data_IF_186637670630
#
_entry.id   IF_186637670630
#
_cell.length_a   1.000
_cell.length_b   1.000
_cell.length_c   1.000
_cell.angle_alpha   90.00
_cell.angle_beta   90.00
_cell.angle_gamma   90.00
#
_symmetry.space_group_name_H-M   'P 1'
#
loop_
_entity.id
_entity.type
_entity.pdbx_description
1 polymer ?
#
# COMPACT_ATOMS: atom_id res chain seq x y z
N UNK A 1 -4.93 36.25 -20.70
CA UNK A 1 -4.47 36.84 -19.44
C UNK A 1 -4.36 35.66 -18.64
N UNK A 2 -3.78 35.41 -18.05
CA UNK A 2 -3.70 34.22 -16.79
C UNK A 2 -4.11 35.27 -15.22
N UNK A 3 -4.76 35.00 -14.63
CA UNK A 3 -4.95 35.14 -13.55
C UNK A 3 -4.06 35.28 -12.83
N UNK A 4 -3.55 36.30 -11.50
CA UNK A 4 -2.21 36.13 -10.64
C UNK A 4 -2.44 35.25 -9.56
N UNK A 5 -2.12 34.77 -8.65
CA UNK A 5 -2.17 33.78 -7.78
C UNK A 5 -2.80 34.63 -6.74
N UNK A 6 -2.39 35.54 -6.12
CA UNK A 6 -2.91 36.53 -5.46
C UNK A 6 -4.35 36.27 -5.41
N UNK A 7 -4.72 36.29 -6.40
CA UNK A 7 -6.50 36.67 -6.71
C UNK A 7 -7.26 35.69 -6.45
N UNK A 8 -6.28 34.41 -6.57
CA UNK A 8 -7.35 33.01 -6.00
C UNK A 8 -7.70 33.24 -4.66
N UNK A 9 -6.10 33.83 -4.06
CA UNK A 9 -6.93 33.39 -2.29
C UNK A 9 -7.77 34.34 -1.98
N UNK A 10 -8.25 35.27 -2.36
CA UNK A 10 -9.44 36.00 -1.80
C UNK A 10 -10.35 35.49 -2.28
N UNK A 11 -11.03 34.09 -2.55
CA UNK A 11 -12.49 33.65 -3.42
C UNK A 11 -11.86 32.30 -2.44
N UNK A 12 -11.63 31.96 -1.60
CA UNK A 12 -11.96 30.69 -0.62
C UNK A 12 -12.69 31.64 0.49
N UNK A 13 -13.80 30.87 0.92
CA UNK A 13 -14.82 31.66 1.97
C UNK A 13 -14.15 30.60 2.91
N UNK A 14 -14.30 30.78 4.38
CA UNK A 14 -13.13 30.37 5.60
C UNK A 14 -14.25 29.11 5.78
N UNK A 15 -13.14 28.10 6.16
CA UNK A 15 -14.19 26.93 6.51
C UNK A 15 -14.79 27.09 8.09
N UNK A 16 -16.19 26.70 8.41
CA UNK A 16 -16.74 27.01 9.85
C UNK A 16 -15.83 26.33 10.63
N UNK A 17 -15.39 26.99 11.13
CA UNK A 17 -14.44 26.57 12.92
C UNK A 17 -15.26 25.40 14.05
N UNK A 18 -16.48 25.04 12.98
CA UNK A 18 -17.11 23.62 13.89
C UNK A 18 -16.77 22.23 13.55
N UNK A 19 -15.35 22.44 12.92
CA UNK A 19 -15.57 20.85 12.24
C UNK A 19 -15.13 20.60 13.85
N UNK A 20 -15.56 19.30 14.36
CA UNK A 20 -15.39 18.65 15.71
C UNK A 20 -14.77 17.24 14.92
N UNK A 21 -13.20 17.49 14.93
CA UNK A 21 -12.30 16.41 14.74
C UNK A 21 -12.24 15.54 15.86
N UNK A 22 -12.87 14.50 15.75
CA UNK A 22 -13.06 13.83 16.95
C UNK A 22 -11.32 12.87 16.62
N UNK A 23 -10.47 13.62 17.13
CA UNK A 23 -9.18 13.15 17.20
C UNK A 23 -9.60 12.36 18.67
N UNK A 24 -9.94 11.00 18.53
CA UNK A 24 -9.45 10.17 20.26
C UNK A 24 -8.13 9.61 19.65
N UNK A 25 -6.82 9.57 20.67
CA UNK A 25 -5.79 8.74 20.37
C UNK A 25 -6.17 7.37 20.21
N UNK A 26 -5.13 6.93 19.21
CA UNK A 26 -5.36 5.17 19.09
C UNK A 26 -4.53 4.70 20.14
N UNK A 27 -6.30 4.42 20.72
CA UNK A 27 -5.94 3.63 21.88
C UNK A 27 -5.19 1.97 21.33
N UNK A 28 -4.34 1.10 22.13
CA UNK A 28 -3.13 0.47 21.74
C UNK A 28 -3.94 -1.34 21.74
N UNK A 29 -5.47 -0.88 22.40
CA UNK A 29 -6.09 -2.75 21.95
C UNK A 29 -6.88 -2.68 20.96
N UNK A 30 -6.66 -2.95 19.74
CA UNK A 30 -6.85 -3.40 18.32
C UNK A 30 -6.90 -4.75 18.07
N UNK A 31 -7.88 -5.17 18.87
CA UNK A 31 -8.46 -6.71 19.32
C UNK A 31 -9.87 -6.98 19.34
N UNK A 32 -10.90 -6.92 17.89
CA UNK A 32 -12.46 -7.10 17.96
C UNK A 32 -13.07 -6.30 18.62
N UNK A 33 -12.95 -4.73 18.05
CA UNK A 33 -14.09 -3.49 18.10
C UNK A 33 -15.41 -4.20 17.44
N UNK A 34 -16.51 -4.77 18.01
CA UNK A 34 -17.79 -5.02 17.34
C UNK A 34 -18.27 -3.79 16.79
N UNK A 35 -19.12 -4.01 15.81
CA UNK A 35 -19.39 -2.80 15.34
C UNK A 35 -20.65 -2.37 15.97
N UNK A 36 -20.26 -0.67 16.34
CA UNK A 36 -21.30 0.05 17.23
C UNK A 36 -22.64 0.32 16.29
N UNK A 37 -23.62 -0.22 17.17
CA UNK A 37 -24.78 -0.09 16.67
C UNK A 37 -25.57 1.63 17.35
N UNK A 38 -25.73 2.53 16.20
CA UNK A 38 -26.33 3.84 16.47
C UNK A 38 -27.89 4.08 16.05
N UNK A 39 -28.20 4.56 16.73
CA UNK A 39 -29.82 4.55 16.73
C UNK A 39 -30.07 5.87 15.15
N UNK A 40 -30.98 5.14 14.38
CA UNK A 40 -31.05 6.25 13.21
C UNK A 40 -31.32 7.38 13.38
N UNK A 41 -32.54 7.39 14.30
CA UNK A 41 -32.42 8.80 14.97
C UNK A 41 -31.51 10.02 15.50
N UNK A 42 -30.78 9.25 16.04
CA UNK A 42 -28.95 10.02 16.67
C UNK A 42 -28.14 10.42 15.24
N UNK A 43 -28.67 9.48 14.17
CA UNK A 43 -27.90 10.37 12.89
C UNK A 43 -28.19 11.49 12.32
N UNK A 44 -27.94 12.43 12.30
CA UNK A 44 -27.99 13.96 11.95
C UNK A 44 -28.10 13.90 10.85
N UNK A 45 -29.36 14.12 9.62
CA UNK A 45 -29.43 13.63 7.83
C UNK A 45 -28.26 14.89 7.14
N UNK A 46 -27.54 15.57 7.64
CA UNK A 46 -26.70 16.69 7.26
C UNK A 46 -25.25 15.93 7.12
N UNK A 47 -24.98 14.90 6.30
CA UNK A 47 -23.98 14.53 5.60
C UNK A 47 -24.32 14.18 4.17
N UNK A 48 -23.49 15.39 3.76
CA UNK A 48 -23.41 15.19 2.43
C UNK A 48 -23.04 13.59 1.81
N UNK A 49 -23.81 13.11 1.16
CA UNK A 49 -23.44 12.23 0.65
C UNK A 49 -22.08 11.66 0.09
N UNK A 50 -21.10 11.49 0.59
CA UNK A 50 -19.94 11.53 -0.33
C UNK A 50 -19.49 10.54 -1.91
N UNK A 51 -19.62 10.88 -2.73
CA UNK A 51 -19.51 9.77 -4.23
C UNK A 51 -18.62 8.95 -3.71
N UNK A 52 -19.00 7.67 -4.08
CA UNK A 52 -18.40 6.23 -3.84
C UNK A 52 -16.98 6.37 -4.47
N UNK A 53 -15.56 6.25 -3.50
CA UNK A 53 -14.56 5.99 -4.11
C UNK A 53 -13.96 5.67 -5.40
N UNK A 54 -13.33 6.64 -6.11
CA UNK A 54 -13.51 5.82 -7.81
C UNK A 54 -12.75 4.99 -7.49
N UNK A 55 -12.78 3.72 -8.21
CA UNK A 55 -11.99 2.57 -8.16
C UNK A 55 -10.78 2.71 -8.66
N UNK A 56 -9.77 2.56 -7.71
CA UNK A 56 -8.25 2.58 -8.62
C UNK A 56 -8.03 1.80 -9.26
N UNK A 57 -8.31 2.06 -10.90
CA UNK A 57 -8.02 1.28 -11.90
C UNK A 57 -5.92 0.47 -11.39
N UNK A 58 -6.10 -0.85 -11.36
CA UNK A 58 -5.39 -1.76 -10.90
C UNK A 58 -4.63 -1.28 -12.15
N UNK A 59 -3.57 -0.48 -11.68
CA UNK A 59 -2.50 -0.10 -12.75
C UNK A 59 -1.48 -1.41 -13.14
N UNK A 60 -1.47 -1.83 -14.38
CA UNK A 60 -0.76 -2.68 -14.52
C UNK A 60 0.21 -2.56 -14.34
N UNK A 61 1.01 -3.22 -13.12
CA UNK A 61 2.52 -3.16 -12.34
C UNK A 61 3.19 -3.28 -13.82
N UNK A 62 4.27 -2.24 -14.10
CA UNK A 62 5.35 -2.15 -14.82
C UNK A 62 6.12 -3.70 -14.37
N UNK A 63 6.82 -4.28 -15.06
CA UNK A 63 7.37 -5.55 -14.86
C UNK A 63 8.40 -5.65 -14.18
N UNK A 64 8.76 -6.32 -13.29
CA UNK A 64 10.24 -6.21 -12.07
C UNK A 64 11.13 -6.02 -12.85
N UNK A 65 12.64 -5.82 -12.24
CA UNK A 65 13.72 -6.16 -12.71
C UNK A 65 13.77 -7.84 -13.11
N UNK A 66 13.95 -8.40 -12.13
CA UNK A 66 14.13 -9.98 -11.88
C UNK A 66 13.42 -10.50 -13.26
N UNK A 67 11.62 -9.98 -13.73
CA UNK A 67 11.12 -10.55 -14.75
C UNK A 67 12.07 -10.30 -15.70
N UNK A 68 12.05 -9.02 -16.22
CA UNK A 68 13.16 -8.15 -17.41
C UNK A 68 14.41 -9.11 -17.48
N UNK A 69 15.15 -9.46 -16.58
CA UNK A 69 16.31 -9.94 -16.57
C UNK A 69 15.95 -11.49 -16.95
N UNK A 70 14.87 -12.21 -16.41
CA UNK A 70 14.92 -13.72 -16.68
C UNK A 70 13.83 -13.93 -18.47
N UNK A 71 13.48 -12.41 -18.45
CA UNK A 71 12.77 -12.77 -20.07
C UNK A 71 14.67 -12.50 -21.12
N UNK A 72 15.17 -11.93 -20.54
CA UNK A 72 17.08 -11.60 -21.59
C UNK A 72 17.68 -13.01 -21.67
N UNK A 73 17.65 -13.05 -19.77
CA UNK A 73 18.19 -15.15 -20.23
C UNK A 73 17.73 -15.99 -21.18
N UNK A 74 16.57 -16.03 -20.75
CA UNK A 74 15.80 -17.00 -22.20
C UNK A 74 15.79 -16.45 -23.92
N UNK A 75 15.80 -14.95 -23.64
CA UNK A 75 16.33 -14.61 -25.17
C UNK A 75 17.87 -14.83 -25.60
N UNK A 76 18.70 -14.94 -24.97
CA UNK A 76 20.06 -14.50 -25.33
C UNK A 76 20.70 -16.11 -24.87
N UNK A 77 19.94 -17.41 -24.47
CA UNK A 77 20.87 -18.90 -24.25
C UNK A 77 22.00 -19.20 -24.25
N UNK A 78 22.36 -19.23 -24.88
CA UNK A 78 23.72 -19.60 -24.57
C UNK A 78 25.31 -18.31 -24.70
N UNK A 79 24.58 -17.52 -25.19
CA UNK A 79 25.04 -15.71 -24.99
C UNK A 79 24.84 -15.54 -23.84
N UNK A 80 24.22 -15.69 -22.66
CA UNK A 80 24.03 -15.26 -21.20
C UNK A 80 25.32 -15.21 -20.52
N UNK A 81 25.44 -13.99 -19.70
CA UNK A 81 26.69 -14.26 -19.31
C UNK A 81 26.87 -15.30 -18.27
N UNK A 82 28.08 -15.57 -17.73
CA UNK A 82 28.04 -17.12 -16.59
C UNK A 82 27.94 -16.18 -15.09
N UNK A 83 28.31 -15.37 -15.30
CA UNK A 83 28.57 -14.45 -13.68
C UNK A 83 27.01 -13.47 -13.31
N UNK A 84 26.02 -14.22 -14.57
CA UNK A 84 24.90 -13.57 -13.57
C UNK A 84 24.31 -14.58 -13.62
N UNK A 85 23.92 -14.97 -12.41
CA UNK A 85 22.92 -15.95 -11.92
C UNK A 85 21.24 -15.30 -11.44
N UNK A 86 20.64 -15.08 -11.80
CA UNK A 86 19.15 -15.08 -11.62
C UNK A 86 18.27 -16.25 -10.22
N UNK A 87 18.41 -15.76 -8.79
CA UNK A 87 17.51 -16.28 -8.29
C UNK A 87 16.05 -16.49 -7.90
N UNK A 88 15.31 -17.36 -8.02
CA UNK A 88 13.82 -17.51 -7.57
C UNK A 88 13.73 -16.90 -6.41
N UNK A 89 12.51 -15.82 -6.46
CA UNK A 89 11.69 -14.98 -5.09
C UNK A 89 11.20 -16.57 -4.66
N UNK A 90 11.91 -16.36 -3.29
CA UNK A 90 11.83 -17.44 -1.93
C UNK A 90 10.00 -17.26 -1.65
N UNK A 91 9.40 -17.46 -1.59
CA UNK A 91 7.93 -17.19 -0.65
C UNK A 91 7.75 -17.77 0.84
N UNK A 92 6.81 -17.60 1.12
CA UNK A 92 6.35 -17.33 2.77
C UNK A 92 6.31 -19.27 2.69
N UNK A 93 5.28 -20.06 1.50
CA UNK A 93 5.27 -21.31 1.32
C UNK A 93 6.91 -22.03 1.03
N UNK A 94 7.72 -21.78 0.80
CA UNK A 94 9.09 -22.41 1.05
C UNK A 94 9.39 -22.42 2.28
N UNK A 95 8.81 -21.80 3.12
CA UNK A 95 9.74 -22.25 4.37
C UNK A 95 8.53 -22.75 5.65
N UNK A 96 7.79 -22.79 4.79
CA UNK A 96 6.31 -23.74 5.73
C UNK A 96 6.99 -25.04 6.16
N UNK A 97 7.50 -26.13 5.93
CA UNK A 97 8.00 -27.02 6.03
C UNK A 97 9.43 -27.28 7.31
N UNK A 98 9.77 -25.79 7.31
CA UNK A 98 10.96 -25.80 8.16
C UNK A 98 10.58 -25.23 9.56
N UNK A 99 11.19 -26.18 10.71
CA UNK A 99 11.01 -25.77 12.13
C UNK A 99 11.46 -23.69 12.30
N UNK A 100 10.87 -23.53 13.12
CA UNK A 100 10.88 -22.09 13.30
C UNK A 100 12.17 -21.61 13.54
N UNK A 101 12.59 -22.19 14.77
CA UNK A 101 13.92 -21.99 15.14
C UNK A 101 14.83 -21.71 14.05
N UNK A 102 14.92 -22.05 13.05
CA UNK A 102 15.84 -22.55 12.18
C UNK A 102 15.76 -21.85 10.73
N UNK A 103 14.70 -21.17 10.45
CA UNK A 103 13.98 -20.28 9.29
C UNK A 103 15.14 -18.98 9.78
N UNK A 104 15.11 -18.08 10.85
CA UNK A 104 15.88 -16.99 11.17
C UNK A 104 17.61 -17.56 10.06
N UNK A 105 17.91 -18.17 11.12
CA UNK A 105 19.49 -18.73 10.49
C UNK A 105 19.29 -19.12 9.33
N UNK A 106 18.73 -19.80 8.20
CA UNK A 106 18.25 -19.92 6.77
C UNK A 106 18.22 -18.54 6.02
N UNK A 107 17.47 -17.72 6.46
CA UNK A 107 17.19 -16.80 6.02
C UNK A 107 18.17 -15.32 6.33
N UNK A 108 18.87 -15.93 7.33
CA UNK A 108 20.51 -14.89 7.59
C UNK A 108 21.45 -15.35 6.21
N UNK A 109 21.49 -16.73 6.20
CA UNK A 109 22.43 -17.22 5.07
C UNK A 109 22.05 -16.70 3.62
N UNK A 110 20.83 -16.49 3.25
CA UNK A 110 20.33 -16.21 1.95
C UNK A 110 20.86 -14.83 1.60
N UNK A 111 20.96 -13.92 2.50
CA UNK A 111 21.63 -12.50 2.18
C UNK A 111 22.67 -12.91 2.35
N UNK A 112 23.67 -12.68 1.20
CA UNK A 112 24.88 -12.58 0.88
C UNK A 112 25.44 -11.35 1.68
N UNK A 113 26.48 -10.51 2.57
CA UNK A 113 26.70 -10.03 3.61
C UNK A 113 27.42 -8.73 2.47
#
# INVERSE_FOLDING_TARGET
>A
MRPSPVSLARKIKPIPSSLQVFSQPPSADRILSLPRFVSRAKVEERTSILPAPVPRNHEIKPPTLIEMLAARKLAAGAQWPPNIRIEPVISRATWAPVRKGIRSKLKKMLREE
#
